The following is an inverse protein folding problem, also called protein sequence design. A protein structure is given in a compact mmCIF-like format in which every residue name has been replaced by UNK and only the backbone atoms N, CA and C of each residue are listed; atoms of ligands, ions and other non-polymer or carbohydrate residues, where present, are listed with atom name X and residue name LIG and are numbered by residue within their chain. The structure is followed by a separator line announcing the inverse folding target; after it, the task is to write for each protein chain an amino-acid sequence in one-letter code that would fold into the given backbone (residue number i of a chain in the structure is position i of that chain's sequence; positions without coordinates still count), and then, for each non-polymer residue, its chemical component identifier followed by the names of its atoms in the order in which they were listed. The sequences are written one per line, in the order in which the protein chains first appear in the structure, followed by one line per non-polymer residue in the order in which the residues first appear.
data_IF_554690851585
#
_entry.id   IF_554690851585
#
_cell.length_a   1.000
_cell.length_b   1.000
_cell.length_c   1.000
_cell.angle_alpha   90.00
_cell.angle_beta   90.00
_cell.angle_gamma   90.00
#
_symmetry.space_group_name_H-M   'P 1'
#
loop_
_entity.id
_entity.type
_entity.pdbx_description
1 polymer ?
#
# COMPACT_ATOMS: atom_id res chain seq x y z
N UNK A 1 4.82 -12.99 24.85
CA UNK A 1 3.87 -11.93 25.30
C UNK A 1 3.73 -11.09 23.60
N UNK A 2 2.35 -11.46 22.60
CA UNK A 2 2.18 -10.51 21.77
C UNK A 2 2.05 -9.18 21.32
N UNK A 3 2.09 -7.94 21.40
CA UNK A 3 1.64 -6.70 21.64
C UNK A 3 0.31 -6.56 20.64
N UNK A 4 0.09 -7.31 19.47
CA UNK A 4 -0.72 -6.95 18.48
C UNK A 4 -1.80 -8.14 18.94
N UNK A 5 -1.90 -8.78 19.33
CA UNK A 5 -3.07 -9.88 19.70
C UNK A 5 -4.50 -9.04 19.22
N UNK A 6 -5.00 -9.80 18.12
CA UNK A 6 -5.97 -9.16 17.89
C UNK A 6 -6.73 -7.64 17.44
N UNK A 7 -5.35 -6.95 17.51
CA UNK A 7 -5.63 -5.91 17.65
C UNK A 7 -4.62 -4.73 16.62
N UNK A 8 -4.78 -3.66 16.28
CA UNK A 8 -3.87 -2.47 15.59
C UNK A 8 -4.00 -3.09 13.76
N UNK A 9 -2.93 -2.33 13.44
CA UNK A 9 -2.49 -2.82 11.98
C UNK A 9 -2.83 -3.79 11.24
N UNK A 10 -2.22 -5.09 12.22
CA UNK A 10 -2.39 -6.09 11.62
C UNK A 10 -3.88 -6.89 11.88
N UNK A 11 -4.32 -6.52 12.38
CA UNK A 11 -6.03 -6.79 12.91
C UNK A 11 -7.39 -5.81 13.05
N UNK A 12 -7.70 -5.04 12.05
CA UNK A 12 -9.06 -3.85 11.73
C UNK A 12 -10.41 -4.17 12.49
N UNK A 13 -10.35 -5.42 12.76
CA UNK A 13 -11.72 -6.31 12.93
C UNK A 13 -12.91 -5.07 13.55
N UNK A 14 -11.99 -5.23 15.01
CA UNK A 14 -12.54 -4.42 15.99
C UNK A 14 -12.82 -3.06 15.72
N UNK A 15 -11.53 -2.83 15.22
CA UNK A 15 -11.94 -1.44 14.87
C UNK A 15 -13.05 -0.91 14.04
N UNK A 16 -13.35 -1.47 12.48
CA UNK A 16 -14.14 -1.51 11.72
C UNK A 16 -15.75 -1.76 12.45
N UNK A 17 -16.03 -2.94 13.14
CA UNK A 17 -16.96 -2.57 14.50
C UNK A 17 -17.59 -1.59 15.21
N UNK A 18 -16.13 -0.85 15.41
CA UNK A 18 -16.26 0.02 16.39
C UNK A 18 -16.86 1.52 15.67
N UNK A 19 -16.11 1.97 14.50
CA UNK A 19 -16.22 2.52 13.43
C UNK A 19 -17.39 2.86 12.87
N UNK A 20 -18.63 1.78 12.65
CA UNK A 20 -19.63 1.39 12.51
C UNK A 20 -20.72 1.66 13.70
N UNK A 21 -20.29 1.17 14.62
CA UNK A 21 -21.13 1.43 16.15
C UNK A 21 -21.70 2.63 16.55
N UNK A 22 -19.99 3.75 16.53
CA UNK A 22 -20.16 4.70 16.57
C UNK A 22 -20.40 5.72 15.49
N UNK A 23 -20.52 5.35 14.22
CA UNK A 23 -20.41 6.24 13.42
C UNK A 23 -19.74 7.34 13.35
N UNK A 24 -18.67 6.79 13.14
CA UNK A 24 -17.14 7.80 13.27
C UNK A 24 -17.33 7.83 11.96
N UNK A 25 -16.75 9.12 11.61
CA UNK A 25 -16.04 9.27 10.09
C UNK A 25 -14.51 8.72 9.67
N UNK A 26 -13.60 8.40 10.76
CA UNK A 26 -12.74 7.63 10.53
C UNK A 26 -11.95 6.65 11.50
N UNK A 27 -11.13 5.91 11.04
CA UNK A 27 -10.58 5.10 12.02
C UNK A 27 -9.35 4.41 11.70
N UNK A 28 -8.26 4.65 12.83
CA UNK A 28 -6.98 4.69 12.80
C UNK A 28 -6.27 3.82 13.99
N UNK A 29 -5.96 2.56 12.82
CA UNK A 29 -5.19 1.53 13.80
C UNK A 29 -3.87 1.41 13.60
N UNK A 30 -3.02 1.63 14.46
CA UNK A 30 -1.59 1.56 14.39
C UNK A 30 -1.08 0.08 15.39
N UNK A 31 0.80 -0.30 14.43
CA UNK A 31 1.36 -1.36 15.32
C UNK A 31 1.76 -0.87 16.51
N UNK A 32 2.32 -1.65 17.45
CA UNK A 32 3.02 -1.60 18.60
C UNK A 32 3.84 -0.74 18.81
N UNK A 33 4.86 -0.47 17.39
CA UNK A 33 5.96 0.65 17.85
C UNK A 33 5.35 1.64 16.86
N UNK A 34 4.31 2.02 15.94
CA UNK A 34 3.57 2.74 15.23
C UNK A 34 4.38 3.40 13.54
N UNK A 35 4.93 2.86 13.57
CA UNK A 35 5.70 3.04 12.21
C UNK A 35 4.49 2.96 11.13
N UNK A 36 3.68 1.80 10.82
CA UNK A 36 2.66 1.21 10.44
C UNK A 36 0.96 1.94 10.22
N UNK A 37 0.19 1.84 9.50
CA UNK A 37 -0.96 2.72 9.93
C UNK A 37 -1.64 1.63 8.99
N UNK A 38 -2.91 1.43 9.36
CA UNK A 38 -4.20 0.86 8.76
C UNK A 38 -5.24 1.93 8.82
N UNK A 39 -6.51 2.21 8.28
CA UNK A 39 -7.30 3.27 8.89
C UNK A 39 -8.79 2.55 8.24
N UNK A 40 -9.58 2.75 8.36
CA UNK A 40 -11.01 2.47 8.01
C UNK A 40 -12.41 3.65 7.85
N UNK A 41 -12.16 3.73 7.23
CA UNK A 41 -13.93 4.44 6.21
C UNK A 41 -14.68 4.32 7.55
N UNK A 42 -15.84 5.56 6.95
CA UNK A 42 -17.02 5.67 7.97
C UNK A 42 -18.18 4.47 7.47
N UNK A 43 -17.85 3.46 6.28
CA UNK A 43 -18.87 2.70 6.39
C UNK A 43 -18.17 1.32 6.36
N UNK A 44 -17.30 1.07 7.00
CA UNK A 44 -16.45 -0.22 7.85
C UNK A 44 -15.52 -0.48 6.80
N UNK A 45 -14.85 -0.13 5.68
CA UNK A 45 -14.07 -0.59 4.56
C UNK A 45 -12.64 -0.10 4.94
N UNK A 46 -11.83 -1.35 5.02
CA UNK A 46 -10.32 -1.29 5.41
C UNK A 46 -9.74 -0.58 3.91
N UNK A 47 -8.55 0.63 4.81
CA UNK A 47 -8.07 1.19 3.99
C UNK A 47 -6.56 1.12 4.23
N UNK A 48 -5.72 0.64 2.95
CA UNK A 48 -4.56 -0.08 3.64
C UNK A 48 -3.25 1.17 2.38
N UNK A 49 -1.98 0.97 3.15
CA UNK A 49 -0.58 1.37 2.68
C UNK A 49 -0.67 2.01 1.12
N UNK A 50 -1.28 1.27 0.44
CA UNK A 50 -1.37 1.66 -0.97
C UNK A 50 -2.27 2.88 -1.18
N UNK A 51 -3.63 2.16 -0.45
CA UNK A 51 -4.21 3.63 -0.28
C UNK A 51 -3.70 4.90 0.05
N UNK A 52 -3.24 4.45 1.25
CA UNK A 52 -2.74 5.85 1.57
C UNK A 52 -2.05 6.41 1.27
N UNK A 53 -1.10 5.76 0.65
CA UNK A 53 0.16 6.55 -0.84
C UNK A 53 -0.46 7.26 -1.87
N UNK A 54 -1.31 6.53 -2.13
CA UNK A 54 -2.32 7.05 -3.38
C UNK A 54 -2.80 8.43 -2.93
N UNK A 55 -3.95 8.89 -1.68
CA UNK A 55 -4.26 10.15 -1.42
C UNK A 55 -3.35 11.45 -1.32
N UNK A 56 -2.03 10.75 -0.49
CA UNK A 56 -1.02 11.20 -0.35
C UNK A 56 -0.26 11.64 -1.28
N UNK A 57 -0.11 11.26 -2.03
CA UNK A 57 0.69 11.54 -3.43
C UNK A 57 -0.47 12.37 -4.23
N UNK A 58 -1.88 12.13 -4.42
CA UNK A 58 -2.27 12.84 -5.34
C UNK A 58 -2.37 14.01 -4.44
N UNK A 59 -2.90 14.72 -3.05
CA UNK A 59 -2.64 15.52 -2.56
C UNK A 59 -1.76 16.47 -2.57
N UNK A 60 -0.41 16.06 -2.57
CA UNK A 60 0.63 16.73 -3.20
C UNK A 60 0.75 16.72 -4.14
N UNK A 61 0.66 16.38 -5.32
CA UNK A 61 0.54 16.50 -6.39
C UNK A 61 -0.58 17.82 -6.66
N UNK A 62 -1.79 18.13 -6.20
CA UNK A 62 -3.02 19.17 -6.21
C UNK A 62 -2.56 20.64 -5.74
N UNK A 63 -1.58 20.23 -4.67
CA UNK A 63 -0.45 21.54 -3.99
C UNK A 63 0.74 22.12 -4.66
N UNK A 64 0.41 21.13 -5.61
CA UNK A 64 2.26 21.79 -6.40
C UNK A 64 3.18 21.14 -5.27
N UNK A 65 3.30 20.11 -4.39
CA UNK A 65 4.01 19.67 -3.72
C UNK A 65 4.82 18.66 -3.83
N UNK A 66 4.16 18.17 -4.80
CA UNK A 66 4.87 16.53 -5.18
C UNK A 66 5.87 16.69 -5.79
N UNK A 67 7.33 16.25 -5.49
CA UNK A 67 8.59 16.02 -6.14
C UNK A 67 9.22 14.80 -6.44
N UNK A 68 8.37 14.46 -7.86
CA UNK A 68 9.05 13.48 -8.55
C UNK A 68 7.69 12.41 -8.79
N UNK A 69 7.45 11.20 -7.94
CA UNK A 69 6.84 10.27 -8.19
C UNK A 69 6.00 9.79 -6.68
N UNK A 70 6.03 8.52 -6.72
CA UNK A 70 5.22 7.64 -5.74
C UNK A 70 6.60 6.29 -5.50
N UNK A 71 6.95 5.67 -4.51
CA UNK A 71 7.28 4.08 -4.53
C UNK A 71 6.53 3.51 -3.76
N UNK A 72 5.99 2.31 -4.27
CA UNK A 72 5.69 0.93 -3.67
C UNK A 72 6.46 -0.32 -4.05
N UNK A 73 5.93 -1.14 -3.48
CA UNK A 73 6.62 -2.40 -3.32
C UNK A 73 6.36 -3.35 -4.94
N UNK A 74 7.09 -4.54 -4.68
CA UNK A 74 6.18 -5.58 -5.76
C UNK A 74 4.46 -5.75 -5.50
N UNK A 75 4.62 -6.18 -4.00
CA UNK A 75 3.39 -5.94 -3.19
C UNK A 75 2.65 -5.23 -3.74
N UNK A 76 2.54 -3.78 -3.66
CA UNK A 76 2.02 -3.11 -4.23
C UNK A 76 0.64 -3.46 -5.58
N UNK A 77 -0.66 -3.12 -4.55
CA UNK A 77 -1.65 -3.85 -5.95
C UNK A 77 -1.83 -2.92 -7.38
N UNK A 78 -1.72 -3.32 -8.08
CA UNK A 78 -1.60 -2.97 -9.35
C UNK A 78 -2.90 -1.76 -9.72
N UNK A 79 -3.75 -1.62 -9.09
CA UNK A 79 -4.94 -0.10 -8.73
C UNK A 79 -4.08 0.78 -8.43
N UNK A 80 -3.13 0.83 -7.56
CA UNK A 80 -2.68 2.23 -7.19
C UNK A 80 -1.74 2.15 -8.43
N UNK A 81 -0.94 1.66 -9.16
CA UNK A 81 -0.34 1.97 -10.16
C UNK A 81 -1.25 2.76 -11.29
N UNK A 82 -2.17 1.82 -12.26
CA UNK A 82 -3.31 2.13 -12.69
C UNK A 82 -4.07 3.95 -12.33
N UNK A 83 -3.90 4.00 -11.11
CA UNK A 83 -4.69 5.17 -10.46
C UNK A 83 -3.30 6.28 -10.09
N UNK A 84 -2.29 5.92 -9.93
CA UNK A 84 -1.29 7.27 -10.44
C UNK A 84 -1.13 7.48 -11.70
N UNK A 85 -0.78 6.58 -12.93
CA UNK A 85 -1.12 7.22 -13.93
C UNK A 85 -1.84 7.76 -14.73
N UNK A 86 -3.06 7.23 -14.15
CA UNK A 86 -4.40 8.35 -14.70
C UNK A 86 -4.27 9.60 -14.36
N UNK A 87 -3.16 9.95 -12.79
CA UNK A 87 -2.76 11.27 -12.72
C UNK A 87 -1.54 11.79 -13.04
N UNK A 88 -1.07 11.40 -14.01
CA UNK A 88 0.36 11.23 -14.98
C UNK A 88 1.13 11.34 -13.48
N UNK A 89 1.41 11.24 -12.40
CA UNK A 89 2.57 10.52 -11.50
C UNK A 89 3.36 9.35 -11.74
N UNK A 90 4.71 9.80 -11.38
CA UNK A 90 5.26 8.31 -12.22
C UNK A 90 5.18 7.27 -10.80
N UNK A 91 5.27 6.13 -10.87
CA UNK A 91 5.48 5.23 -9.71
C UNK A 91 6.42 4.47 -10.29
N UNK A 92 6.85 4.12 -8.90
CA UNK A 92 8.15 2.63 -9.03
C UNK A 92 8.22 1.51 -8.13
N UNK A 93 8.32 0.34 -8.24
CA UNK A 93 8.43 -0.48 -7.60
C UNK A 93 9.86 -1.12 -7.22
N UNK A 94 10.20 -0.93 -5.74
CA UNK A 94 11.24 -1.86 -5.13
C UNK A 94 10.80 -3.13 -4.80
N UNK A 95 12.20 -3.50 -4.16
CA UNK A 95 11.89 -4.92 -4.04
C UNK A 95 11.44 -4.41 -2.32
N UNK A 96 10.81 -6.03 -1.72
CA UNK A 96 9.86 -5.95 -0.89
C UNK A 96 10.95 -6.10 0.63
N UNK A 97 10.54 -4.97 1.61
CA UNK A 97 11.10 -4.21 2.56
C UNK A 97 11.29 -2.99 2.72
N UNK A 98 10.92 -1.99 3.50
CA UNK A 98 11.54 -0.66 3.78
C UNK A 98 12.44 -0.13 3.30
N UNK A 99 13.52 -0.84 3.63
CA UNK A 99 14.51 -0.41 3.20
C UNK A 99 15.14 -0.57 1.55
N UNK A 100 14.18 -1.25 0.87
CA UNK A 100 14.53 -1.10 -0.71
C UNK A 100 13.62 0.39 -1.25
N UNK A 101 12.26 0.69 -0.41
CA UNK A 101 11.77 1.63 -0.75
C UNK A 101 12.65 2.46 -0.33
N UNK A 102 13.09 2.92 1.02
CA UNK A 102 13.77 3.96 1.10
C UNK A 102 15.38 4.27 0.17
N UNK A 103 16.10 3.01 -0.33
CA UNK A 103 16.73 3.33 -1.40
C UNK A 103 16.58 3.60 -2.65
N UNK A 104 14.87 3.46 -3.04
CA UNK A 104 14.46 3.54 -4.10
C UNK A 104 14.15 5.47 -4.71
N UNK A 105 13.99 5.54 -3.47
CA UNK A 105 13.39 7.39 -2.74
C UNK A 105 14.25 7.83 -3.08
N UNK A 106 15.92 7.56 -2.33
CA UNK A 106 17.16 8.31 -2.42
C UNK A 106 17.64 7.84 -4.22
N UNK A 107 17.65 7.15 -4.88
CA UNK A 107 17.88 7.12 -6.13
C UNK A 107 17.26 7.63 -7.36
N UNK A 108 16.34 8.33 -7.03
CA UNK A 108 15.22 8.83 -7.63
C UNK A 108 14.97 10.38 -7.25
N UNK A 109 15.15 10.50 -6.05
CA UNK A 109 15.36 11.70 -5.09
C UNK A 109 13.82 12.17 -4.97
N UNK A 110 12.97 10.94 -4.91
CA UNK A 110 11.63 10.97 -4.42
C UNK A 110 11.17 11.43 -3.08
N UNK A 111 10.11 11.68 -2.40
CA UNK A 111 10.12 11.72 -1.10
C UNK A 111 8.86 11.04 -0.37
N UNK A 112 7.81 10.06 -1.72
CA UNK A 112 7.00 9.47 -1.27
C UNK A 112 7.06 8.32 -1.37
N UNK A 113 6.76 7.27 -0.16
CA UNK A 113 7.00 5.54 -0.84
C UNK A 113 6.04 4.82 0.51
N UNK A 114 5.70 3.74 -0.12
CA UNK A 114 4.78 3.26 0.98
C UNK A 114 4.80 1.80 0.82
N UNK A 115 4.51 0.73 1.93
CA UNK A 115 4.48 -0.41 1.85
C UNK A 115 2.76 -0.83 2.15
N UNK A 116 1.67 -1.92 1.35
CA UNK A 116 1.11 -2.32 1.80
C UNK A 116 0.33 -2.47 3.04
N UNK A 117 1.30 -3.06 3.64
CA UNK A 117 1.43 -2.90 5.28
C UNK A 117 1.33 -1.82 5.80
N UNK A 118 0.95 -0.60 5.21
CA UNK A 118 1.05 0.33 6.10
C UNK A 118 2.14 1.25 6.71
N UNK A 119 3.11 0.60 6.43
CA UNK A 119 4.27 1.59 6.47
C UNK A 119 4.65 2.68 5.31
N UNK A 120 4.55 3.88 5.82
CA UNK A 120 4.57 4.84 4.51
C UNK A 120 5.59 5.59 5.12
N UNK A 121 6.91 6.05 4.15
CA UNK A 121 7.89 7.02 4.09
C UNK A 121 7.28 8.52 3.81
N UNK A 122 7.85 9.36 4.70
CA UNK A 122 7.13 10.58 3.65
C UNK A 122 8.76 11.56 4.02
N UNK A 123 9.92 11.18 2.84
CA UNK A 123 11.06 11.98 3.18
C UNK A 123 11.11 13.12 3.91
N UNK A 124 9.68 14.26 3.63
CA UNK A 124 9.78 15.76 3.71
C UNK A 124 9.75 15.97 5.18
N UNK A 125 8.67 15.02 5.93
CA UNK A 125 8.66 14.96 7.72
C UNK A 125 9.47 14.00 8.18
N UNK A 126 9.67 12.92 7.84
CA UNK A 126 10.63 11.74 8.34
C UNK A 126 11.40 11.23 8.12
N UNK A 127 12.72 10.43 8.27
CA UNK A 127 13.65 9.40 8.06
C UNK A 127 13.46 8.76 7.92
N UNK A 128 12.51 8.14 8.28
CA UNK A 128 11.93 6.47 8.36
C UNK A 128 9.84 7.00 8.63
N UNK A 129 10.01 5.25 8.10
CA UNK A 129 8.09 5.27 8.24
C UNK A 129 7.33 5.59 9.20
N UNK A 130 6.56 6.17 9.20
CA UNK A 130 6.01 6.99 10.70
C UNK A 130 4.21 6.81 10.56
N UNK A 131 3.81 6.08 10.98
CA UNK A 131 2.24 5.25 10.55
C UNK A 131 0.78 6.59 11.16
N UNK A 132 2.37 7.45 12.60
CA UNK A 132 0.89 8.62 13.19
C UNK A 132 1.17 9.94 12.10
N UNK A 133 2.20 10.29 11.36
CA UNK A 133 2.04 11.16 10.29
C UNK A 133 2.06 10.57 8.84
N UNK A 134 1.73 9.67 8.68
CA UNK A 134 1.12 8.98 7.66
C UNK A 134 -0.76 9.05 7.39
N UNK A 135 -1.11 9.07 8.99
CA UNK A 135 -2.58 9.23 9.10
C UNK A 135 -3.04 10.66 9.21
N UNK A 136 -2.36 11.08 9.74
CA UNK A 136 -2.31 12.82 10.24
C UNK A 136 -2.35 13.28 8.44
N UNK A 137 -1.34 13.41 7.56
CA UNK A 137 -1.17 13.63 6.60
C UNK A 137 -2.95 13.23 5.58
N UNK A 138 -3.06 11.82 5.89
CA UNK A 138 -4.91 11.56 5.73
C UNK A 138 -6.13 12.48 5.44
N UNK A 139 -5.71 12.46 7.17
CA UNK A 139 -6.65 13.85 8.13
C UNK A 139 -6.81 15.35 7.97
N UNK A 140 -5.49 15.59 7.27
CA UNK A 140 -5.25 16.57 6.51
C UNK A 140 -5.80 16.46 5.50
N UNK A 141 -5.65 15.85 4.09
CA UNK A 141 -6.37 15.82 3.43
C UNK A 141 -7.92 15.96 3.22
N UNK A 142 -8.15 14.83 3.90
CA UNK A 142 -10.18 14.58 4.76
C UNK A 142 -10.36 16.07 4.78
N UNK A 143 -9.64 16.64 5.36
CA UNK A 143 -10.42 18.40 6.05
C UNK A 143 -10.49 19.25 4.86
N UNK A 144 -8.78 19.36 4.22
CA UNK A 144 -9.01 19.79 3.35
C UNK A 144 -9.51 20.44 1.88
N UNK A 145 -10.46 18.47 2.13
CA UNK A 145 -11.24 18.54 0.64
C UNK A 145 -12.07 18.21 1.09
N UNK A 146 -12.93 18.18 2.17
CA UNK A 146 -13.94 18.24 2.95
C UNK A 146 -14.85 16.93 2.22
N UNK A 147 -14.18 16.00 2.28
CA UNK A 147 -14.41 14.58 1.62
C UNK A 147 -14.19 13.67 2.88
N UNK A 148 -15.03 12.52 2.85
CA UNK A 148 -14.54 11.37 3.26
C UNK A 148 -13.98 10.77 3.18
N UNK A 149 -12.79 9.94 3.86
CA UNK A 149 -11.65 8.72 3.90
C UNK A 149 -12.43 8.13 2.44
N UNK A 150 -13.77 7.45 2.23
CA UNK A 150 -13.89 6.60 1.34
C UNK A 150 -14.22 6.92 0.06
N UNK A 151 -14.80 9.04 -0.09
CA UNK A 151 -14.36 9.25 -1.55
C UNK A 151 -13.05 9.56 -1.50
N UNK A 152 -12.35 10.28 -1.12
CA UNK A 152 -10.81 10.26 -1.22
C UNK A 152 -10.18 8.60 -1.77
N UNK A 153 -10.35 7.86 -1.60
CA UNK A 153 -9.96 6.24 -1.82
C UNK A 153 -10.66 6.07 -3.14
N UNK A 154 -11.72 6.86 -3.90
CA UNK A 154 -12.55 6.51 -4.86
C UNK A 154 -12.26 6.47 -6.07
N UNK A 155 -11.05 7.25 -6.26
CA UNK A 155 -10.19 7.38 -7.76
C UNK A 155 -9.40 6.50 -7.58
N UNK A 156 -8.98 5.15 -6.88
CA UNK A 156 -8.16 3.99 -6.74
C UNK A 156 -9.06 2.95 -6.42
N UNK A 157 -9.45 1.85 -7.40
CA UNK A 157 -9.79 0.53 -7.52
C UNK A 157 -8.67 -0.36 -7.45
N UNK A 158 -9.52 -1.04 -6.13
CA UNK A 158 -8.50 -2.31 -5.62
C UNK A 158 -8.46 -3.21 -6.97
N UNK A 159 -7.69 -3.82 -7.63
CA UNK A 159 -7.70 -5.38 -8.19
C UNK A 159 -7.85 -6.38 -7.36
N UNK A 160 -8.72 -7.41 -7.22
CA UNK A 160 -8.23 -8.56 -6.64
C UNK A 160 -6.74 -8.70 -6.92
N UNK A 161 -6.47 -9.51 -5.71
CA UNK A 161 -4.51 -9.90 -5.62
C UNK A 161 -4.51 -10.97 -4.81
N UNK A 162 -3.79 -12.28 -5.07
CA UNK A 162 -3.89 -13.28 -4.32
C UNK A 162 -2.59 -13.49 -4.27
N UNK A 163 -2.23 -13.76 -2.93
CA UNK A 163 -0.96 -13.94 -2.67
C UNK A 163 -0.89 -15.58 -2.26
N UNK A 164 -0.23 -16.45 -2.80
CA UNK A 164 -0.01 -17.30 -2.55
C UNK A 164 1.78 -18.16 -2.58
N UNK A 165 2.35 -18.51 -1.33
CA UNK A 165 3.24 -18.76 -0.47
C UNK A 165 3.85 -20.38 -1.34
N UNK A 166 4.52 -20.41 -2.38
CA UNK A 166 4.53 -21.91 -2.47
C UNK A 166 6.19 -22.49 -2.19
N UNK A 167 6.15 -23.17 -1.13
CA UNK A 167 7.19 -23.68 -0.74
C UNK A 167 8.05 -24.77 -1.73
N UNK A 168 9.68 -24.11 -1.75
CA UNK A 168 10.28 -24.89 -2.94
C UNK A 168 11.51 -25.30 -2.43
N UNK A 169 12.32 -26.48 -3.07
CA UNK A 169 13.48 -27.37 -2.69
C UNK A 169 14.03 -27.52 -3.92
N UNK A 170 15.30 -26.59 -4.07
CA UNK A 170 16.27 -26.69 -5.01
C UNK A 170 17.24 -25.40 -5.55
N UNK A 171 17.79 -25.49 -6.15
CA UNK A 171 19.31 -24.34 -6.60
C UNK A 171 18.83 -23.04 -7.28
N UNK A 172 17.87 -23.18 -7.84
CA UNK A 172 17.74 -22.64 -9.11
C UNK A 172 15.77 -21.69 -8.55
N UNK A 173 16.08 -20.19 -8.62
CA UNK A 173 15.05 -19.63 -9.06
C UNK A 173 13.41 -19.98 -9.65
N UNK A 174 12.18 -20.74 -8.82
CA UNK A 174 11.47 -21.08 -9.68
C UNK A 174 10.86 -20.41 -10.59
N UNK A 175 10.88 -18.75 -10.78
CA UNK A 175 10.20 -18.06 -11.03
C UNK A 175 11.79 -17.51 -12.57
N UNK A 176 12.35 -18.21 -13.05
CA UNK A 176 13.38 -17.88 -13.83
C UNK A 176 13.07 -19.07 -14.89
N UNK A 177 12.38 -20.30 -14.61
CA UNK A 177 11.66 -21.41 -15.62
C UNK A 177 10.88 -20.95 -16.66
N UNK A 178 11.51 -21.25 -17.89
CA UNK A 178 10.65 -20.60 -19.16
C UNK A 178 9.16 -20.96 -19.21
N UNK A 179 8.62 -21.91 -18.82
CA UNK A 179 7.41 -22.29 -17.99
C UNK A 179 6.65 -21.06 -17.66
N UNK A 180 7.35 -21.48 -15.91
CA UNK A 180 6.39 -19.64 -15.41
C UNK A 180 6.66 -18.42 -16.03
N UNK A 181 7.33 -17.97 -16.86
CA UNK A 181 7.38 -16.54 -17.60
C UNK A 181 6.31 -16.96 -18.38
N UNK A 182 6.35 -17.75 -19.12
CA UNK A 182 5.55 -18.13 -20.56
C UNK A 182 4.22 -17.95 -20.53
N UNK A 183 3.56 -18.80 -19.02
CA UNK A 183 2.53 -18.59 -18.35
C UNK A 183 1.97 -17.44 -17.81
N UNK A 184 3.03 -16.42 -16.93
CA UNK A 184 2.95 -15.14 -16.50
C UNK A 184 2.47 -14.40 -17.72
N UNK A 185 3.08 -13.84 -18.58
CA UNK A 185 2.61 -13.39 -19.88
C UNK A 185 1.59 -13.71 -20.37
N UNK A 186 1.41 -14.99 -20.56
CA UNK A 186 -0.19 -15.43 -21.37
C UNK A 186 -1.22 -14.51 -20.34
N UNK A 187 -0.92 -14.70 -18.64
CA UNK A 187 -2.01 -14.59 -17.85
C UNK A 187 -1.94 -13.00 -17.75
N UNK A 188 -0.77 -11.99 -18.05
CA UNK A 188 -0.99 -10.87 -17.65
C UNK A 188 -1.79 -10.20 -19.53
N UNK A 189 -1.40 -11.11 -20.63
CA UNK A 189 -2.03 -10.25 -21.24
C UNK A 189 -3.56 -10.38 -21.99
N UNK A 190 -3.94 -11.67 -21.51
CA UNK A 190 -5.44 -11.86 -20.81
C UNK A 190 -6.32 -11.75 -19.70
N UNK A 191 -5.34 -10.94 -18.64
CA UNK A 191 -6.24 -10.61 -17.64
C UNK A 191 -6.58 -9.18 -17.75
N UNK A 192 -6.52 -8.45 -18.71
CA UNK A 192 -6.93 -6.89 -18.96
C UNK A 192 -8.34 -6.97 -18.98
N UNK A 193 -9.07 -7.94 -18.63
CA UNK A 193 -10.67 -7.92 -18.38
C UNK A 193 -11.02 -8.44 -17.31
N UNK A 194 -10.49 -9.09 -16.30
CA UNK A 194 -10.44 -9.43 -14.99
C UNK A 194 -9.04 -9.34 -14.46
N UNK A 195 -8.67 -8.99 -13.08
CA UNK A 195 -7.64 -8.50 -12.55
C UNK A 195 -7.55 -9.48 -11.27
N UNK A 196 -6.25 -10.65 -11.42
CA UNK A 196 -5.84 -11.35 -10.28
C UNK A 196 -4.62 -11.37 -10.58
N UNK A 197 -3.89 -10.32 -9.54
CA UNK A 197 -2.23 -10.07 -9.59
C UNK A 197 -1.61 -11.32 -8.60
N UNK A 198 -0.76 -12.50 -9.20
CA UNK A 198 -0.54 -13.80 -8.76
C UNK A 198 0.76 -12.97 -8.10
N UNK A 199 0.95 -13.06 -6.64
CA UNK A 199 2.20 -12.43 -6.20
C UNK A 199 3.03 -14.07 -5.64
N UNK A 200 4.11 -14.32 -5.86
CA UNK A 200 4.58 -15.94 -5.37
C UNK A 200 5.92 -15.16 -4.59
N UNK A 201 5.39 -15.27 -3.21
CA UNK A 201 6.98 -14.87 -2.85
C UNK A 201 7.09 -16.31 -2.02
N UNK A 202 8.49 -16.22 -2.23
CA UNK A 202 9.74 -17.69 -1.58
C UNK A 202 9.70 -17.46 -0.73
N UNK A 203 9.67 -18.27 0.56
CA UNK A 203 9.59 -18.66 1.97
C UNK A 203 10.88 -19.79 1.83
N UNK A 204 12.38 -19.60 2.30
CA UNK A 204 12.85 -20.56 2.64
C UNK A 204 12.95 -21.31 3.59
N UNK A 205 12.89 -22.69 3.81
CA UNK A 205 12.73 -23.60 4.89
C UNK A 205 13.51 -22.94 6.08
N UNK A 206 13.02 -23.58 7.25
CA UNK A 206 13.82 -23.07 8.51
C UNK A 206 14.84 -23.93 9.04
#
# INVERSE_FOLDING_TARGET
MNINEKCGATDVRQLQERVLLEKAHVGLAFDGDGDRVMMVDHLGNKVDGDQILYIIAREGLRQGQLRGGAVGTLMSNMGLELALKQLGIPFARAKVGDRYVLEKLQELGWRIGAENSGHVILLDKTTTGDGIIAGLQVLTAIVRNSMSLHDLCSGMKLLPQILVNVRFVGEHNPLESDDVRKVTEQVETSWLAVAAFFCVNQVPNP
#
